data_IF_884346273190
#
_entry.id   IF_884346273190
#
_cell.length_a   1.000
_cell.length_b   1.000
_cell.length_c   1.000
_cell.angle_alpha   90.00
_cell.angle_beta   90.00
_cell.angle_gamma   90.00
#
_symmetry.space_group_name_H-M   'P 1'
#
loop_
_entity.id
_entity.type
_entity.pdbx_description
1 polymer ?
#
# COMPACT_ATOMS: atom_id res chain seq x y z
N UNK A 1 -52.62 -19.65 -27.52
CA UNK A 1 -52.35 -18.60 -28.34
C UNK A 1 -50.86 -17.86 -28.79
N UNK A 2 -50.30 -18.28 -29.26
CA UNK A 2 -48.91 -18.13 -29.42
C UNK A 2 -49.02 -16.55 -30.20
N UNK A 3 -47.72 -15.94 -30.18
CA UNK A 3 -47.29 -14.72 -30.76
C UNK A 3 -46.03 -14.41 -30.34
N UNK A 4 -45.06 -14.75 -31.64
CA UNK A 4 -43.68 -14.40 -31.96
C UNK A 4 -44.25 -12.92 -32.23
N UNK A 5 -42.59 -11.95 -32.56
CA UNK A 5 -41.51 -12.43 -33.08
C UNK A 5 -40.99 -10.70 -33.08
N UNK A 6 -39.37 -10.71 -33.23
CA UNK A 6 -38.42 -9.59 -33.39
C UNK A 6 -37.34 -9.62 -33.30
N UNK A 7 -36.71 -10.11 -33.88
CA UNK A 7 -35.12 -10.29 -34.20
C UNK A 7 -34.79 -9.16 -34.99
N UNK A 8 -33.69 -8.85 -34.11
CA UNK A 8 -32.94 -7.58 -35.25
C UNK A 8 -31.69 -7.97 -35.81
N UNK A 9 -30.93 -8.36 -36.27
CA UNK A 9 -29.17 -8.73 -36.67
C UNK A 9 -28.74 -7.43 -36.90
N UNK A 10 -27.07 -7.18 -36.23
CA UNK A 10 -26.43 -6.29 -36.74
C UNK A 10 -24.99 -7.01 -36.51
N UNK A 11 -23.92 -7.67 -37.61
CA UNK A 11 -23.00 -8.05 -37.85
C UNK A 11 -21.70 -7.36 -37.19
N UNK A 12 -20.83 -7.89 -36.46
CA UNK A 12 -20.05 -7.25 -35.94
C UNK A 12 -18.71 -8.34 -37.10
N UNK A 13 -17.74 -7.65 -38.35
CA UNK A 13 -16.73 -8.21 -38.74
C UNK A 13 -16.00 -8.17 -37.67
N UNK A 14 -14.72 -9.23 -37.84
CA UNK A 14 -13.87 -9.78 -37.15
C UNK A 14 -12.65 -8.98 -37.62
N UNK A 15 -11.48 -8.18 -36.77
CA UNK A 15 -10.54 -8.03 -37.03
C UNK A 15 -9.52 -8.83 -35.83
N UNK A 16 -9.11 -9.81 -36.23
CA UNK A 16 -7.66 -10.26 -35.68
C UNK A 16 -6.44 -9.70 -35.55
N UNK A 17 -6.36 -9.37 -34.47
CA UNK A 17 -4.59 -9.11 -34.05
C UNK A 17 -4.01 -10.27 -33.43
N UNK A 18 -3.57 -10.57 -34.41
CA UNK A 18 -1.98 -11.48 -33.94
C UNK A 18 -1.08 -10.69 -33.09
N UNK A 19 -0.68 -11.64 -32.43
CA UNK A 19 0.65 -11.61 -31.62
C UNK A 19 1.56 -12.17 -31.54
N UNK A 20 2.55 -12.91 -32.84
CA UNK A 20 3.51 -13.44 -32.91
C UNK A 20 4.51 -13.42 -31.71
N UNK A 21 4.50 -14.48 -31.57
CA UNK A 21 6.06 -14.75 -30.86
C UNK A 21 7.32 -14.21 -31.55
N UNK A 22 8.28 -14.01 -30.75
CA UNK A 22 9.47 -14.23 -30.28
C UNK A 22 10.87 -14.40 -32.03
N UNK A 23 11.71 -14.02 -31.83
CA UNK A 23 12.96 -14.32 -32.32
C UNK A 23 14.30 -13.47 -31.70
N UNK A 24 15.48 -13.75 -30.93
CA UNK A 24 16.63 -12.90 -30.53
C UNK A 24 17.14 -13.26 -31.76
N UNK A 25 18.08 -12.23 -32.24
CA UNK A 25 19.62 -11.99 -32.57
C UNK A 25 20.06 -11.28 -33.11
N UNK A 26 21.04 -10.08 -33.05
CA UNK A 26 22.47 -9.71 -34.32
C UNK A 26 22.30 -9.11 -35.22
N UNK A 27 22.33 -7.87 -35.30
CA UNK A 27 22.99 -7.34 -36.29
C UNK A 27 24.24 -5.94 -35.78
N UNK A 28 25.19 -6.49 -35.72
CA UNK A 28 26.57 -5.44 -35.81
C UNK A 28 26.61 -4.75 -36.79
N UNK A 29 26.22 -3.34 -37.06
CA UNK A 29 27.00 -2.79 -37.84
C UNK A 29 27.81 -1.24 -37.48
N UNK A 30 29.05 -1.14 -37.18
CA UNK A 30 29.91 -0.13 -37.13
C UNK A 30 29.42 0.73 -38.10
N UNK A 31 29.09 1.80 -37.39
CA UNK A 31 29.50 2.93 -38.47
C UNK A 31 30.72 4.05 -37.62
N UNK A 32 31.63 3.95 -37.90
CA UNK A 32 32.95 5.00 -37.56
C UNK A 32 32.10 6.18 -38.43
N UNK A 33 32.35 7.51 -37.93
CA UNK A 33 32.39 8.05 -38.34
C UNK A 33 33.59 9.73 -37.36
N UNK A 34 34.68 9.54 -37.17
CA UNK A 34 35.04 10.94 -37.95
C UNK A 34 35.00 11.96 -36.58
N UNK A 35 36.26 12.18 -36.01
CA UNK A 35 36.16 13.75 -35.25
C UNK A 35 36.10 15.00 -36.26
N UNK A 36 35.64 15.83 -35.68
CA UNK A 36 35.39 17.39 -35.88
C UNK A 36 35.36 18.38 -34.31
N UNK A 37 36.95 18.60 -34.19
CA UNK A 37 37.16 19.61 -33.72
C UNK A 37 36.53 20.91 -33.46
N UNK A 38 35.87 21.65 -32.75
CA UNK A 38 35.02 22.81 -32.51
C UNK A 38 35.06 23.71 -31.69
N UNK A 39 35.97 24.57 -31.24
CA UNK A 39 36.38 25.37 -29.81
C UNK A 39 34.73 26.29 -30.29
N UNK A 40 33.96 26.43 -29.27
CA UNK A 40 33.29 27.35 -29.33
C UNK A 40 33.18 28.29 -28.17
N UNK A 41 34.05 29.16 -27.55
CA UNK A 41 33.61 29.90 -26.53
C UNK A 41 31.90 30.82 -27.17
N UNK A 42 31.55 30.23 -25.86
CA UNK A 42 29.98 30.98 -25.74
C UNK A 42 29.69 31.22 -24.12
N UNK A 43 29.50 32.16 -23.63
CA UNK A 43 28.81 32.87 -22.59
C UNK A 43 28.03 31.70 -21.52
N UNK A 44 28.65 32.26 -20.60
CA UNK A 44 27.84 31.46 -19.41
C UNK A 44 26.55 32.73 -18.68
N UNK A 45 25.48 32.80 -18.62
CA UNK A 45 24.46 32.82 -17.74
C UNK A 45 24.49 31.49 -16.91
N UNK A 46 24.80 32.01 -15.67
CA UNK A 46 25.29 31.45 -14.29
C UNK A 46 23.40 31.00 -13.62
N UNK A 47 23.19 30.25 -14.33
CA UNK A 47 21.75 29.55 -13.43
C UNK A 47 22.63 29.10 -11.70
N UNK A 48 22.47 29.89 -10.76
CA UNK A 48 22.51 30.05 -9.29
C UNK A 48 22.37 28.57 -8.82
N UNK A 49 23.28 27.51 -8.86
CA UNK A 49 23.47 26.64 -8.09
C UNK A 49 23.59 26.35 -6.38
N UNK A 50 21.96 27.49 -5.93
CA UNK A 50 22.07 27.79 -4.60
C UNK A 50 20.42 27.12 -4.46
N UNK A 51 20.43 26.07 -4.57
CA UNK A 51 18.94 25.14 -3.85
C UNK A 51 19.85 23.83 -2.71
N UNK A 52 20.82 24.58 -2.12
CA UNK A 52 20.74 23.81 -0.86
C UNK A 52 19.50 23.79 0.01
N UNK A 53 18.52 23.98 -0.71
CA UNK A 53 17.21 23.17 0.67
C UNK A 53 17.46 21.64 1.04
N UNK A 54 17.76 21.24 2.04
CA UNK A 54 18.52 20.13 2.65
C UNK A 54 16.87 19.24 2.91
N UNK A 55 17.04 18.41 2.30
CA UNK A 55 15.44 17.70 1.78
C UNK A 55 15.24 17.59 3.68
N UNK A 56 13.93 17.88 4.02
CA UNK A 56 13.93 17.81 5.52
C UNK A 56 14.43 16.06 6.16
N UNK A 57 15.23 16.21 7.01
CA UNK A 57 15.13 15.22 6.94
C UNK A 57 13.88 14.67 7.79
N UNK A 58 13.36 13.06 7.32
CA UNK A 58 12.40 12.64 8.28
C UNK A 58 12.67 13.18 10.08
N UNK A 59 12.32 13.51 10.56
CA UNK A 59 12.52 13.60 11.89
C UNK A 59 12.54 11.93 12.43
N UNK A 60 13.88 11.49 12.60
CA UNK A 60 14.36 10.46 13.06
C UNK A 60 13.16 10.02 14.64
N UNK A 61 11.98 9.66 14.90
CA UNK A 61 11.53 9.50 15.86
C UNK A 61 12.73 8.86 16.73
N UNK A 62 12.96 9.56 17.98
CA UNK A 62 13.81 9.13 18.76
C UNK A 62 13.62 7.72 18.82
N UNK A 63 14.81 6.39 18.92
CA UNK A 63 14.64 5.38 19.05
C UNK A 63 14.17 4.92 20.49
N UNK A 64 13.73 5.34 21.22
CA UNK A 64 13.51 5.20 22.45
C UNK A 64 13.14 3.89 23.01
N UNK A 65 14.27 3.02 23.16
CA UNK A 65 14.04 1.72 23.59
C UNK A 65 13.54 1.63 25.21
N UNK A 66 12.85 2.45 25.40
CA UNK A 66 11.30 1.95 26.22
C UNK A 66 11.07 0.77 26.32
N UNK A 67 11.05 -0.20 27.19
CA UNK A 67 10.98 -1.47 26.94
C UNK A 67 9.28 -1.33 26.79
N UNK A 68 8.46 -2.09 25.47
CA UNK A 68 7.73 -2.04 25.50
C UNK A 68 6.39 -2.99 26.11
N UNK A 69 5.70 -2.17 27.42
CA UNK A 69 4.78 -3.09 28.08
C UNK A 69 3.23 -3.34 27.66
N UNK A 70 2.39 -4.10 27.77
CA UNK A 70 1.12 -4.38 28.02
C UNK A 70 1.19 -4.22 25.66
N UNK A 71 -0.08 -3.47 25.64
CA UNK A 71 -0.32 -3.91 24.34
C UNK A 71 0.45 -3.58 23.09
N UNK A 72 1.94 -2.32 23.82
CA UNK A 72 2.99 -2.21 23.12
C UNK A 72 3.66 -2.78 22.64
N UNK A 73 3.87 -4.15 23.59
CA UNK A 73 4.84 -5.27 23.35
C UNK A 73 4.38 -6.55 22.50
N UNK A 74 2.82 -6.71 22.34
CA UNK A 74 2.51 -7.63 21.55
C UNK A 74 2.88 -7.59 20.26
N UNK A 75 3.22 -8.86 19.78
CA UNK A 75 3.72 -8.70 17.67
C UNK A 75 2.32 -8.32 16.59
N UNK A 76 2.57 -7.48 15.99
CA UNK A 76 1.50 -7.15 14.87
C UNK A 76 0.89 -8.27 14.48
N UNK A 77 2.24 -9.49 13.72
CA UNK A 77 1.87 -10.82 13.08
C UNK A 77 1.25 -11.38 14.51
N UNK A 78 0.01 -12.23 14.00
CA UNK A 78 -1.02 -12.79 15.22
C UNK A 78 0.61 -13.92 15.50
N UNK A 79 0.22 -14.66 16.98
CA UNK A 79 0.61 -15.73 17.41
C UNK A 79 0.07 -16.88 17.18
N UNK A 80 0.84 -18.55 16.84
CA UNK A 80 -0.01 -19.43 16.74
C UNK A 80 -1.27 -19.81 18.28
N UNK A 81 -0.34 -19.23 19.46
CA UNK A 81 -1.22 -19.69 20.60
C UNK A 81 -2.89 -18.81 20.63
N UNK A 82 -2.68 -17.64 20.16
CA UNK A 82 -3.64 -16.32 19.64
C UNK A 82 -4.83 -16.64 18.65
N UNK A 83 -4.40 -17.52 17.69
CA UNK A 83 -4.74 -18.47 16.49
C UNK A 83 -5.93 -19.69 17.50
N UNK A 84 -5.26 -20.33 18.32
CA UNK A 84 -5.90 -20.92 18.99
C UNK A 84 -6.60 -21.06 19.93
N UNK A 85 -6.34 -20.63 20.56
CA UNK A 85 -7.31 -19.69 21.47
C UNK A 85 -9.01 -19.26 21.62
N UNK A 86 -9.48 -19.73 22.43
CA UNK A 86 -11.26 -19.13 22.08
C UNK A 86 -11.07 -17.68 22.05
N UNK A 87 -12.63 -17.25 21.40
CA UNK A 87 -12.71 -15.90 21.72
C UNK A 87 -12.39 -15.26 22.99
N UNK A 88 -11.69 -14.19 23.01
CA UNK A 88 -11.53 -13.75 24.19
C UNK A 88 -12.85 -12.85 25.11
N UNK A 89 -13.52 -13.32 26.27
CA UNK A 89 -14.47 -13.41 26.84
C UNK A 89 -14.61 -11.30 27.45
N UNK A 90 -13.66 -10.37 27.64
CA UNK A 90 -13.22 -9.55 27.73
C UNK A 90 -13.00 -8.28 27.19
N UNK A 91 -13.70 -8.26 25.57
CA UNK A 91 -12.95 -7.09 24.80
C UNK A 91 -12.98 -5.69 25.09
N UNK A 92 -12.15 -4.99 25.22
CA UNK A 92 -13.12 -3.80 25.79
C UNK A 92 -14.17 -3.17 24.96
N UNK A 93 -14.91 -2.17 24.97
CA UNK A 93 -15.61 -1.12 24.69
C UNK A 93 -15.51 0.40 23.85
N UNK A 94 -15.76 -0.12 23.16
CA UNK A 94 -15.41 1.65 22.55
C UNK A 94 -16.24 3.11 23.35
N UNK A 95 -15.75 3.77 23.84
CA UNK A 95 -16.64 4.83 24.80
C UNK A 95 -16.63 5.92 23.56
N UNK A 96 -18.11 6.15 23.79
CA UNK A 96 -18.35 7.35 22.55
C UNK A 96 -19.46 8.22 23.44
N UNK A 97 -19.44 7.91 24.67
CA UNK A 97 -20.44 8.82 25.12
C UNK A 97 -19.72 9.42 26.56
N UNK A 98 -18.50 10.24 26.21
CA UNK A 98 -18.17 9.96 27.69
C UNK A 98 -16.10 10.43 27.46
N UNK A 99 -15.84 10.68 28.04
CA UNK A 99 -13.93 10.89 27.92
C UNK A 99 -13.55 9.66 28.94
N UNK A 100 -12.31 8.95 27.95
CA UNK A 100 -11.10 7.71 28.79
C UNK A 100 -10.47 8.71 29.54
N UNK A 101 -10.43 7.41 30.39
CA UNK A 101 -9.71 8.05 31.61
C UNK A 101 -7.72 8.51 30.96
N UNK A 102 -7.36 7.56 30.45
CA UNK A 102 -6.12 7.71 29.74
C UNK A 102 -6.08 7.86 28.84
N UNK A 103 -5.00 8.47 27.86
CA UNK A 103 -4.21 7.88 26.93
C UNK A 103 -4.12 6.71 26.09
N UNK A 104 -3.57 6.13 27.23
CA UNK A 104 -2.87 4.57 27.28
C UNK A 104 -4.50 3.74 27.09
N UNK A 105 -5.00 4.05 27.91
CA UNK A 105 -6.52 3.38 27.90
C UNK A 105 -7.22 3.35 26.45
N UNK A 106 -7.77 4.62 26.07
CA UNK A 106 -7.81 4.93 24.63
C UNK A 106 -7.42 3.88 23.90
N UNK A 107 -5.68 3.97 23.48
CA UNK A 107 -4.96 3.71 22.48
C UNK A 107 -5.24 1.92 22.51
N UNK A 108 -4.96 1.53 23.88
CA UNK A 108 -5.02 -0.46 24.34
C UNK A 108 -6.86 -0.32 23.77
N UNK A 109 -7.73 -0.33 24.16
CA UNK A 109 -9.23 -0.16 23.63
C UNK A 109 -8.87 -0.61 22.29
N UNK A 110 -8.78 1.03 21.49
CA UNK A 110 -8.97 0.56 19.95
C UNK A 110 -7.54 -0.58 19.51
N UNK A 111 -6.85 -0.82 20.07
CA UNK A 111 -5.87 -1.46 19.81
C UNK A 111 -6.58 -2.97 19.17
N UNK A 112 -7.03 -3.36 20.79
CA UNK A 112 -7.46 -4.80 20.94
C UNK A 112 -8.75 -4.85 20.00
N UNK A 113 -9.70 -3.81 20.05
CA UNK A 113 -10.25 -4.29 18.75
C UNK A 113 -9.85 -4.10 17.49
N UNK A 114 -9.32 -3.42 17.16
CA UNK A 114 -8.80 -3.36 15.76
C UNK A 114 -8.02 -4.64 15.73
N UNK A 115 -7.15 -5.76 16.58
CA UNK A 115 -6.60 -6.67 16.52
C UNK A 115 -7.86 -7.51 16.48
N UNK A 116 -8.37 -7.66 17.11
CA UNK A 116 -9.94 -8.91 17.00
C UNK A 116 -10.67 -8.56 15.81
N UNK A 117 -10.88 -7.56 15.19
CA UNK A 117 -11.83 -7.42 14.10
C UNK A 117 -10.98 -8.17 13.03
N UNK A 118 -9.43 -8.21 13.31
CA UNK A 118 -8.37 -8.34 12.27
C UNK A 118 -8.89 -9.97 12.18
N UNK A 119 -8.67 -10.59 13.38
CA UNK A 119 -8.13 -11.93 13.41
C UNK A 119 -9.19 -13.10 13.97
N UNK A 120 -10.20 -12.35 14.13
CA UNK A 120 -11.68 -12.87 14.31
C UNK A 120 -11.97 -14.13 13.34
N UNK A 121 -12.19 -13.60 11.97
CA UNK A 121 -12.33 -14.36 11.35
C UNK A 121 -11.38 -15.02 10.63
N UNK A 122 -10.05 -15.09 10.98
CA UNK A 122 -9.01 -16.21 10.91
C UNK A 122 -9.38 -17.41 12.19
N UNK A 123 -9.21 -16.55 12.91
CA UNK A 123 -9.47 -17.85 14.21
C UNK A 123 -10.42 -18.39 14.02
N UNK A 124 -11.86 -18.40 14.06
CA UNK A 124 -13.01 -18.78 13.25
C UNK A 124 -12.94 -20.24 12.25
N UNK A 125 -12.03 -19.43 11.30
CA UNK A 125 -12.16 -20.21 10.17
C UNK A 125 -11.23 -21.27 10.08
N UNK A 126 -9.72 -20.93 11.01
CA UNK A 126 -9.20 -22.35 11.59
C UNK A 126 -9.98 -23.18 12.51
N UNK A 127 -10.15 -22.91 13.03
CA UNK A 127 -11.36 -23.73 14.09
C UNK A 127 -12.28 -24.66 13.40
N UNK A 128 -12.71 -23.76 12.58
CA UNK A 128 -14.05 -24.80 12.02
C UNK A 128 -13.06 -25.63 10.66
N UNK A 129 -12.22 -25.58 10.14
CA UNK A 129 -11.29 -25.88 9.53
C UNK A 129 -10.64 -27.17 10.06
N UNK A 130 -10.11 -27.08 10.90
CA UNK A 130 -9.65 -28.21 11.90
C UNK A 130 -10.76 -29.32 12.50
N UNK A 131 -11.90 -28.78 12.40
CA UNK A 131 -13.21 -29.24 13.29
C UNK A 131 -14.04 -30.17 11.82
N UNK A 132 -13.16 -30.30 10.88
CA UNK A 132 -13.42 -30.36 9.29
C UNK A 132 -14.71 -30.24 9.27
N UNK A 133 -15.30 -28.98 9.38
CA UNK A 133 -16.35 -28.76 8.90
C UNK A 133 -16.49 -28.30 7.13
N UNK A 134 -18.28 -28.74 6.99
CA UNK A 134 -18.06 -28.61 4.95
C UNK A 134 -17.83 -27.38 5.16
N UNK A 135 -18.45 -26.39 5.43
CA UNK A 135 -18.32 -24.81 5.49
C UNK A 135 -17.80 -24.29 5.78
N UNK A 136 -16.97 -23.14 5.75
CA UNK A 136 -16.00 -22.38 6.05
C UNK A 136 -16.02 -20.73 4.86
N UNK A 137 -17.02 -20.34 5.66
CA UNK A 137 -17.43 -18.94 4.71
C UNK A 137 -16.10 -17.59 5.09
N UNK A 138 -15.58 -17.84 6.33
CA UNK A 138 -14.27 -16.96 6.68
C UNK A 138 -13.09 -16.72 5.98
N UNK A 139 -12.72 -18.30 5.33
CA UNK A 139 -11.30 -18.54 4.74
C UNK A 139 -11.78 -19.08 3.57
N UNK A 140 -10.39 -18.66 2.68
CA UNK A 140 -10.13 -18.98 1.33
C UNK A 140 -9.07 -20.29 1.34
N UNK A 141 -9.33 -21.49 1.15
CA UNK A 141 -8.33 -22.25 1.31
C UNK A 141 -7.64 -22.48 -0.20
N UNK A 142 -6.48 -22.78 0.29
CA UNK A 142 -5.59 -23.32 -1.45
C UNK A 142 -4.30 -24.79 -0.73
N UNK A 143 -4.49 -25.05 -1.86
CA UNK A 143 -4.01 -26.59 -1.85
C UNK A 143 -2.83 -27.10 -2.34
N UNK A 144 -1.73 -27.94 -2.23
CA UNK A 144 -0.57 -28.80 -2.33
C UNK A 144 0.40 -27.50 -3.16
N UNK A 145 0.70 -26.62 -1.86
CA UNK A 145 1.31 -25.15 -1.62
C UNK A 145 3.24 -25.65 -1.50
N UNK A 146 3.66 -25.49 -2.60
CA UNK A 146 4.61 -25.65 -3.20
C UNK A 146 5.72 -24.54 -2.80
N UNK A 147 6.89 -24.36 -2.03
CA UNK A 147 7.88 -23.55 -2.58
C UNK A 147 8.59 -23.53 -4.11
N UNK A 148 8.52 -22.66 -5.17
CA UNK A 148 8.91 -22.73 -6.33
C UNK A 148 10.47 -22.04 -6.80
N UNK A 149 10.77 -21.01 -6.08
CA UNK A 149 11.61 -20.11 -6.16
C UNK A 149 12.24 -19.30 -4.92
N UNK A 150 13.08 -18.33 -5.29
CA UNK A 150 13.67 -17.37 -3.92
C UNK A 150 13.72 -16.24 -4.79
N UNK A 151 13.32 -15.02 -3.96
CA UNK A 151 14.00 -13.94 -5.11
C UNK A 151 14.24 -12.69 -4.04
N UNK A 152 14.83 -11.76 -4.60
CA UNK A 152 16.10 -10.91 -3.81
C UNK A 152 15.31 -9.20 -3.44
N UNK A 153 14.47 -8.76 -2.84
CA UNK A 153 14.08 -7.38 -2.72
C UNK A 153 15.15 -6.68 -1.97
N UNK A 154 14.39 -5.42 -2.33
CA UNK A 154 14.81 -4.40 -0.93
C UNK A 154 14.37 -4.41 0.53
N UNK A 155 13.33 -5.14 0.27
CA UNK A 155 12.56 -5.47 1.88
C UNK A 155 12.63 -6.69 2.40
N UNK A 156 13.70 -7.79 1.94
CA UNK A 156 13.87 -8.97 2.20
C UNK A 156 13.68 -10.18 1.17
N UNK A 157 13.50 -11.82 1.73
CA UNK A 157 13.64 -12.47 1.17
C UNK A 157 12.41 -13.12 0.55
N UNK A 158 12.21 -12.95 -0.69
CA UNK A 158 10.60 -13.56 -1.37
C UNK A 158 10.62 -14.78 -1.69
N UNK A 159 9.69 -15.09 -1.05
CA UNK A 159 9.34 -17.01 -1.84
C UNK A 159 8.36 -17.02 -2.61
N UNK A 160 8.51 -17.48 -3.61
CA UNK A 160 7.87 -17.72 -4.65
C UNK A 160 7.10 -18.93 -4.65
N UNK A 161 5.65 -18.73 -4.14
CA UNK A 161 4.97 -20.18 -3.84
C UNK A 161 3.72 -20.49 -5.11
N UNK A 162 3.37 -21.69 -5.36
CA UNK A 162 2.68 -22.24 -6.41
C UNK A 162 1.49 -22.80 -5.26
N UNK A 163 0.40 -22.74 -6.00
CA UNK A 163 -0.56 -23.45 -5.18
C UNK A 163 -1.93 -24.30 -6.39
N UNK A 164 -2.74 -24.63 -5.49
CA UNK A 164 -3.89 -25.13 -6.42
C UNK A 164 -5.09 -24.43 -5.47
N UNK A 165 -6.71 -24.24 -6.35
CA UNK A 165 -7.89 -23.85 -5.66
C UNK A 165 -8.13 -24.94 -5.31
N UNK A 166 -9.06 -25.12 -3.74
CA UNK A 166 -9.92 -26.09 -3.28
C UNK A 166 -10.80 -26.31 -4.82
N UNK A 167 -11.33 -27.82 -4.78
CA UNK A 167 -12.16 -28.03 -6.14
C UNK A 167 -12.14 -27.47 -7.14
N UNK A 168 -10.67 -26.87 -7.51
CA UNK A 168 -10.26 -26.09 -8.92
C UNK A 168 -10.86 -24.98 -9.90
N UNK A 169 -11.62 -24.55 -8.57
CA UNK A 169 -12.72 -23.21 -8.91
C UNK A 169 -11.45 -22.47 -9.86
N UNK A 170 -12.26 -21.75 -10.56
CA UNK A 170 -11.83 -20.79 -11.99
C UNK A 170 -12.70 -19.54 -11.47
N UNK A 171 -11.36 -18.83 -11.01
CA UNK A 171 -12.24 -17.17 -10.99
C UNK A 171 -11.55 -16.04 -12.20
N UNK A 172 -11.89 -14.97 -12.15
CA UNK A 172 -11.57 -13.71 -12.73
C UNK A 172 -10.51 -13.15 -11.42
N UNK A 173 -9.33 -13.59 -12.16
CA UNK A 173 -7.98 -12.99 -10.60
C UNK A 173 -8.20 -11.62 -11.19
N UNK A 174 -8.42 -11.38 -12.15
CA UNK A 174 -7.77 -9.12 -12.67
C UNK A 174 -9.25 -8.93 -12.09
N UNK A 175 -10.25 -9.10 -11.50
CA UNK A 175 -11.15 -8.42 -10.45
C UNK A 175 -11.70 -9.13 -8.91
N UNK A 176 -10.88 -10.13 -9.19
CA UNK A 176 -10.56 -10.98 -7.37
C UNK A 176 -9.78 -9.78 -6.62
N UNK A 177 -10.49 -10.21 -5.52
CA UNK A 177 -9.60 -9.42 -3.75
C UNK A 177 -9.19 -10.56 -3.39
N UNK A 178 -8.76 -11.87 -3.98
CA UNK A 178 -8.03 -12.96 -3.54
C UNK A 178 -6.53 -12.61 -3.45
N UNK A 179 -5.52 -12.84 -2.51
CA UNK A 179 -4.53 -13.14 -2.47
C UNK A 179 -3.92 -11.74 -2.78
N UNK A 180 -4.75 -10.65 -2.77
CA UNK A 180 -4.02 -9.10 -2.72
C UNK A 180 -2.58 -8.61 -1.78
N UNK A 181 -1.58 -8.02 -2.85
CA UNK A 181 -0.38 -7.61 -1.91
C UNK A 181 -1.06 -7.24 -0.61
N UNK A 182 -0.35 -7.57 0.49
CA UNK A 182 -0.44 -7.02 1.92
C UNK A 182 -1.42 -7.88 2.24
N UNK A 183 -2.26 -9.03 1.98
CA UNK A 183 -2.97 -9.91 2.58
C UNK A 183 -1.95 -11.16 3.74
N UNK A 184 -2.28 -11.05 4.82
CA UNK A 184 -1.77 -11.86 5.28
C UNK A 184 -2.35 -13.26 5.15
N UNK A 185 -1.34 -14.25 4.94
CA UNK A 185 -1.60 -15.81 4.60
C UNK A 185 -0.90 -16.60 5.78
N UNK A 186 -1.53 -17.92 6.10
CA UNK A 186 -1.28 -19.10 6.68
C UNK A 186 -0.92 -19.97 6.33
N UNK A 187 0.32 -20.84 6.85
CA UNK A 187 0.94 -21.94 6.32
C UNK A 187 0.33 -23.21 7.05
N UNK A 188 0.23 -23.85 6.99
CA UNK A 188 0.07 -25.11 7.73
C UNK A 188 0.30 -26.74 7.43
N UNK A 189 1.21 -27.62 8.02
CA UNK A 189 1.30 -29.21 7.47
C UNK A 189 0.32 -29.89 8.11
N UNK A 190 0.19 -29.82 9.33
CA UNK A 190 -0.65 -30.59 10.26
C UNK A 190 -1.91 -30.26 10.70
N UNK A 191 -2.48 -29.84 9.92
CA UNK A 191 -4.09 -29.48 10.13
C UNK A 191 -4.14 -28.10 11.10
N UNK A 192 -3.20 -26.97 11.13
CA UNK A 192 -3.23 -25.64 11.93
C UNK A 192 -2.79 -26.15 13.64
N UNK A 193 -1.71 -27.19 13.72
CA UNK A 193 -1.39 -27.27 14.78
C UNK A 193 -0.16 -26.36 14.77
N UNK A 194 1.29 -26.62 13.88
CA UNK A 194 1.95 -25.44 13.56
C UNK A 194 1.18 -24.54 12.43
N UNK A 195 1.79 -23.32 12.39
CA UNK A 195 1.62 -22.10 11.48
C UNK A 195 2.70 -21.62 11.12
N UNK A 196 2.93 -21.39 9.78
CA UNK A 196 3.92 -20.18 9.09
C UNK A 196 3.20 -18.73 8.83
N UNK A 197 3.37 -17.56 9.02
CA UNK A 197 3.03 -16.52 8.89
C UNK A 197 3.55 -15.82 7.56
N UNK A 198 2.60 -15.39 6.48
CA UNK A 198 3.66 -14.97 5.51
C UNK A 198 2.49 -13.99 4.82
N UNK A 199 3.18 -12.84 4.51
CA UNK A 199 2.39 -11.83 3.47
C UNK A 199 2.62 -11.76 2.44
N UNK A 200 0.94 -11.44 1.27
CA UNK A 200 1.41 -11.57 0.23
C UNK A 200 2.08 -10.35 -0.32
N UNK A 201 3.26 -10.91 -0.76
CA UNK A 201 4.28 -9.49 -1.48
C UNK A 201 3.82 -9.01 -3.11
N UNK A 202 3.60 -10.01 -4.04
CA UNK A 202 2.99 -9.64 -5.05
C UNK A 202 2.08 -10.38 -5.66
N UNK A 203 1.29 -10.16 -6.34
CA UNK A 203 0.22 -10.83 -7.56
C UNK A 203 0.06 -10.78 -8.84
N UNK A 204 1.43 -11.03 -9.09
CA UNK A 204 1.46 -10.94 -11.00
C UNK A 204 0.38 -11.88 -11.64
N UNK A 205 -0.68 -11.53 -12.10
CA UNK A 205 -1.72 -11.85 -12.88
C UNK A 205 -1.30 -12.88 -14.22
N UNK A 206 -0.55 -12.71 -14.83
CA UNK A 206 0.51 -13.55 -15.72
C UNK A 206 0.21 -15.06 -14.82
N UNK A 207 0.92 -15.09 -13.52
CA UNK A 207 1.57 -16.67 -12.87
C UNK A 207 0.04 -16.66 -12.41
N UNK A 208 -1.40 -16.31 -12.51
CA UNK A 208 -2.27 -16.60 -11.62
C UNK A 208 -3.49 -16.75 -12.94
N UNK A 209 -3.12 -16.81 -14.42
CA UNK A 209 -4.08 -17.31 -15.91
C UNK A 209 -3.47 -18.64 -16.27
N UNK A 210 -2.39 -19.27 -15.38
CA UNK A 210 -2.42 -20.81 -15.48
C UNK A 210 -3.43 -21.94 -15.05
N UNK A 211 -3.55 -22.40 -15.53
CA UNK A 211 -4.56 -23.33 -15.55
C UNK A 211 -4.59 -24.55 -14.07
N UNK A 212 -3.47 -24.60 -13.58
CA UNK A 212 -2.95 -25.79 -12.70
C UNK A 212 -1.69 -25.56 -11.63
N UNK A 213 -1.13 -24.39 -12.08
CA UNK A 213 -0.06 -23.84 -11.34
C UNK A 213 -0.06 -22.72 -11.12
N UNK A 214 -0.80 -22.17 -10.03
CA UNK A 214 -1.08 -20.80 -9.49
C UNK A 214 0.03 -20.54 -8.94
N UNK A 215 0.69 -19.44 -8.84
CA UNK A 215 1.69 -18.52 -8.56
C UNK A 215 1.92 -17.26 -7.93
N UNK A 216 2.43 -17.11 -6.77
CA UNK A 216 2.26 -15.74 -5.61
C UNK A 216 3.51 -16.11 -5.42
N UNK A 217 3.52 -14.63 -4.89
CA UNK A 217 5.34 -13.77 -4.16
C UNK A 217 4.90 -13.88 -2.96
N UNK A 218 5.68 -14.32 -1.52
CA UNK A 218 5.16 -13.89 -0.22
C UNK A 218 6.63 -13.71 0.34
N UNK A 219 6.53 -13.03 1.80
CA UNK A 219 7.42 -12.41 2.61
C UNK A 219 7.09 -12.75 3.99
N UNK A 220 7.76 -13.91 4.25
CA UNK A 220 7.90 -14.93 5.26
C UNK A 220 8.18 -13.71 6.42
N UNK A 221 7.78 -14.40 7.92
CA UNK A 221 8.55 -13.82 8.96
C UNK A 221 10.02 -14.24 9.17
N UNK A 222 11.13 -14.15 9.77
CA UNK A 222 12.02 -14.14 9.65
C UNK A 222 12.21 -15.55 10.44
N UNK A 223 11.52 -16.06 12.03
CA UNK A 223 11.20 -17.27 12.52
C UNK A 223 10.43 -18.28 11.31
N UNK A 224 9.53 -18.01 10.56
CA UNK A 224 9.22 -19.11 9.65
C UNK A 224 9.48 -18.91 7.69
N UNK A 225 10.38 -18.90 7.66
CA UNK A 225 11.37 -18.82 6.05
C UNK A 225 11.58 -20.28 5.77
N UNK A 226 11.64 -20.88 7.08
CA UNK A 226 12.06 -22.53 6.48
C UNK A 226 11.00 -23.47 6.25
N UNK A 227 11.18 -23.45 5.04
CA UNK A 227 10.44 -24.13 4.30
C UNK A 227 10.85 -25.37 3.74
N UNK A 228 10.17 -26.62 3.87
CA UNK A 228 10.96 -28.24 3.80
C UNK A 228 10.33 -28.28 2.55
N UNK A 229 10.88 -28.37 1.35
CA UNK A 229 10.76 -29.06 0.13
C UNK A 229 9.98 -30.25 0.39
N UNK A 230 9.18 -29.63 -0.84
CA UNK A 230 7.99 -31.28 -0.87
C UNK A 230 6.68 -31.66 0.24
N UNK A 231 6.82 -31.19 0.97
CA UNK A 231 5.33 -31.23 1.33
C UNK A 231 4.34 -30.36 1.34
N UNK A 232 2.99 -31.37 1.31
CA UNK A 232 1.42 -30.69 0.55
C UNK A 232 1.33 -29.92 1.96
N UNK A 233 1.56 -28.48 1.93
CA UNK A 233 1.20 -27.60 2.92
C UNK A 233 -0.40 -26.94 2.49
N UNK A 234 -1.09 -26.35 3.27
CA UNK A 234 -2.28 -25.72 2.73
C UNK A 234 -2.16 -24.65 3.60
N UNK A 235 -2.19 -23.75 2.82
CA UNK A 235 -2.36 -22.28 2.61
C UNK A 235 -3.80 -21.36 2.62
N UNK A 236 -4.12 -20.58 3.91
CA UNK A 236 -5.50 -20.09 4.12
C UNK A 236 -5.29 -18.57 4.22
N UNK A 237 -6.02 -17.36 3.82
CA UNK A 237 -6.25 -16.34 3.18
C UNK A 237 -8.11 -16.14 4.19
N UNK A 238 -8.33 -14.96 5.08
CA UNK A 238 -9.34 -14.69 5.35
C UNK A 238 -9.62 -13.71 4.38
N UNK A 239 -11.74 -14.41 4.30
CA UNK A 239 -12.47 -13.76 3.33
C UNK A 239 -12.72 -12.01 3.61
N UNK A 240 -12.42 -11.71 4.52
CA UNK A 240 -13.03 -10.22 4.96
C UNK A 240 -12.32 -9.12 5.57
N UNK A 241 -11.02 -9.38 6.12
CA UNK A 241 -10.12 -8.74 6.51
C UNK A 241 -8.39 -8.52 5.53
N UNK A 242 -8.39 -7.53 5.72
CA UNK A 242 -6.80 -7.10 4.73
C UNK A 242 -6.34 -6.20 5.61
N UNK A 243 -5.22 -7.21 6.17
CA UNK A 243 -4.20 -7.37 6.93
C UNK A 243 -3.34 -6.02 6.87
N UNK A 244 -2.74 -5.68 5.69
CA UNK A 244 -1.78 -4.68 5.97
C UNK A 244 -2.40 -3.36 6.33
N UNK A 245 -3.51 -3.27 6.33
CA UNK A 245 -4.40 -1.68 6.74
C UNK A 245 -4.50 -1.73 8.30
N UNK A 246 -4.70 -3.16 8.93
CA UNK A 246 -4.65 -3.00 10.25
C UNK A 246 -3.23 -3.12 10.74
N UNK A 247 -2.51 -3.38 9.97
CA UNK A 247 -0.68 -3.46 10.62
C UNK A 247 -0.71 -2.22 10.58
N UNK A 248 -0.76 -1.21 9.81
CA UNK A 248 -0.05 -0.08 9.83
C UNK A 248 -0.78 0.61 10.75
N UNK A 249 -1.75 0.61 11.06
CA UNK A 249 -2.81 1.52 11.84
C UNK A 249 -1.89 0.45 13.41
N UNK A 250 -2.32 -0.67 13.47
CA UNK A 250 -1.81 -1.43 14.99
C UNK A 250 -0.50 -0.78 15.32
N UNK A 251 0.57 -0.84 14.64
CA UNK A 251 1.87 -0.06 14.56
C UNK A 251 1.87 1.18 14.89
N UNK A 252 1.11 2.08 14.59
CA UNK A 252 1.57 3.46 14.87
C UNK A 252 0.65 3.40 15.91
N UNK A 253 -0.46 3.28 16.23
CA UNK A 253 -1.15 2.71 17.97
C UNK A 253 0.27 2.23 19.19
N UNK A 254 0.84 1.12 18.38
CA UNK A 254 1.78 0.96 19.48
C UNK A 254 3.11 2.22 19.52
N UNK A 255 3.61 2.74 18.39
CA UNK A 255 4.09 3.71 18.82
C UNK A 255 4.36 5.14 19.32
N UNK A 256 2.84 5.54 19.18
CA UNK A 256 2.59 6.55 19.37
C UNK A 256 2.82 7.18 20.70
N UNK A 257 3.58 8.67 20.70
CA UNK A 257 4.07 8.83 22.08
C UNK A 257 2.68 9.84 22.49
N UNK A 258 2.00 9.29 23.76
CA UNK A 258 1.35 10.39 24.67
C UNK A 258 1.35 11.64 24.01
N UNK A 259 2.20 12.11 24.53
CA UNK A 259 2.51 13.84 24.73
C UNK A 259 2.01 14.57 23.52
N UNK A 260 2.45 13.41 21.94
CA UNK A 260 2.37 13.52 20.80
C UNK A 260 1.06 13.96 20.30
N UNK A 261 -0.42 13.35 20.59
CA UNK A 261 -1.10 13.10 19.92
C UNK A 261 -1.86 14.52 19.55
N UNK A 262 -2.59 14.54 18.44
CA UNK A 262 -3.17 15.91 18.49
C UNK A 262 -4.61 15.70 18.43
N UNK A 263 -5.23 16.84 19.16
CA UNK A 263 -6.44 17.12 19.73
C UNK A 263 -6.85 16.65 20.74
N UNK A 264 -6.11 16.13 21.67
CA UNK A 264 -5.61 14.96 22.96
C UNK A 264 -7.09 15.46 23.36
N UNK A 265 -7.22 16.67 23.81
CA UNK A 265 -8.26 17.66 24.57
C UNK A 265 -9.79 16.91 23.77
N UNK A 266 -10.31 16.83 22.75
CA UNK A 266 -11.31 16.92 22.37
C UNK A 266 -11.35 15.58 21.70
N UNK A 267 -10.35 14.15 21.75
CA UNK A 267 -10.56 13.26 21.42
C UNK A 267 -10.70 12.23 23.06
N UNK A 268 -10.04 12.36 23.83
CA UNK A 268 -10.01 11.81 25.26
C UNK A 268 -10.35 12.60 26.32
N UNK A 269 -10.14 13.75 26.65
CA UNK A 269 -10.87 14.56 27.52
C UNK A 269 -12.44 15.30 27.39
N UNK A 270 -12.99 15.21 26.14
CA UNK A 270 -13.95 15.62 25.45
C UNK A 270 -14.70 17.10 25.60
N UNK A 271 -13.37 17.21 25.48
CA UNK A 271 -13.97 19.01 25.31
C UNK A 271 -14.83 19.38 23.83
N UNK A 272 -15.45 20.04 24.26
CA UNK A 272 -16.30 20.66 23.02
C UNK A 272 -15.99 21.72 22.75
N UNK A 273 -15.07 22.84 23.52
CA UNK A 273 -14.95 24.07 22.96
C UNK A 273 -13.57 23.68 22.06
N UNK A 274 -13.76 24.79 20.90
CA UNK A 274 -13.12 24.87 19.73
C UNK A 274 -12.34 25.43 19.52
N UNK A 275 -11.18 25.90 20.16
CA UNK A 275 -10.44 26.78 20.21
C UNK A 275 -9.75 27.53 17.76
N UNK A 276 -9.06 28.53 18.05
CA UNK A 276 -8.53 29.04 16.87
C UNK A 276 -7.02 28.17 16.89
N UNK A 277 -6.98 28.42 15.35
CA UNK A 277 -5.72 27.22 14.83
C UNK A 277 -4.68 28.22 15.57
N UNK A 278 -3.51 27.37 16.03
CA UNK A 278 -1.83 27.95 17.06
C UNK A 278 -1.33 28.97 15.58
N UNK A 279 -1.27 28.45 14.12
CA UNK A 279 -0.94 29.38 13.71
C UNK A 279 -1.42 30.90 13.16
N UNK A 280 -2.86 30.89 13.65
CA UNK A 280 -3.09 31.84 13.63
C UNK A 280 -3.32 33.07 14.58
N UNK A 281 -2.30 32.33 15.74
CA UNK A 281 -2.21 33.73 16.83
C UNK A 281 -0.62 34.50 16.41
N UNK A 282 0.24 33.24 15.78
CA UNK A 282 1.81 33.58 15.49
C UNK A 282 1.82 34.75 14.03
N UNK A 283 0.90 34.31 13.34
CA UNK A 283 0.83 35.15 11.85
C UNK A 283 -0.23 35.98 11.60
N UNK A 284 -0.11 36.62 10.46
CA UNK A 284 -1.10 38.12 10.21
C UNK A 284 -2.39 37.15 9.66
N UNK A 285 -3.54 37.31 10.54
CA UNK A 285 -4.93 36.91 10.20
C UNK A 285 -5.62 37.72 8.80
N UNK A 286 -4.87 38.08 8.19
CA UNK A 286 -5.18 38.82 7.12
C UNK A 286 -5.20 37.75 5.59
N UNK A 287 -6.09 37.48 5.03
CA UNK A 287 -5.93 36.74 4.22
C UNK A 287 -6.86 37.54 2.66
N UNK A 288 -6.38 37.16 1.84
CA UNK A 288 -6.23 37.21 0.49
C UNK A 288 -7.11 36.28 0.13
N UNK A 289 -8.54 36.71 -0.38
CA UNK A 289 -9.70 35.91 -1.12
C UNK A 289 -9.74 36.55 -2.70
N UNK A 290 -9.01 35.69 -3.50
CA UNK A 290 -9.13 35.55 -5.03
C UNK A 290 -10.54 35.50 -5.73
N UNK A 291 -11.28 36.55 -5.73
CA UNK A 291 -12.74 36.44 -5.93
C UNK A 291 -12.80 37.37 -7.31
N UNK A 292 -13.07 36.16 -8.75
CA UNK A 292 -13.07 37.28 -10.01
C UNK A 292 -11.81 37.92 -10.20
N UNK A 293 -10.51 36.81 -9.90
CA UNK A 293 -9.17 37.57 -10.25
C UNK A 293 -9.04 39.05 -9.52
N UNK A 294 -9.34 39.14 -8.85
CA UNK A 294 -9.70 40.11 -7.87
C UNK A 294 -8.88 40.03 -6.60
N UNK A 295 -7.86 40.37 -5.84
CA UNK A 295 -7.41 40.10 -4.76
C UNK A 295 -8.15 41.38 -3.82
N UNK A 296 -8.61 40.57 -2.53
CA UNK A 296 -9.59 41.32 -1.65
C UNK A 296 -8.78 40.71 -0.51
N UNK A 297 -8.44 41.53 0.79
CA UNK A 297 -7.90 41.07 1.94
C UNK A 297 -9.30 41.36 2.86
N UNK A 298 -8.81 40.57 3.55
CA UNK A 298 -9.64 39.58 5.21
C UNK A 298 -9.82 39.86 5.87
N UNK A 299 -9.70 40.33 7.41
CA UNK A 299 -8.71 39.58 8.36
C UNK A 299 -10.14 38.76 9.06
N UNK A 300 -9.26 37.35 8.82
CA UNK A 300 -10.22 36.49 9.00
C UNK A 300 -10.23 36.22 10.95
N UNK A 301 -9.85 37.12 11.52
CA UNK A 301 -10.51 37.05 12.91
C UNK A 301 -11.34 38.30 13.52
N UNK A 302 -11.57 39.40 12.60
CA UNK A 302 -12.49 40.65 12.63
C UNK A 302 -13.31 39.88 11.93
N UNK A 303 -14.48 40.83 11.77
CA UNK A 303 -15.59 41.26 11.18
C UNK A 303 -15.80 40.36 10.13
N UNK A 304 -16.32 39.34 10.04
CA UNK A 304 -16.77 38.58 8.62
C UNK A 304 -17.72 39.42 7.55
N UNK A 305 -17.23 40.04 6.26
CA UNK A 305 -18.43 40.70 5.29
C UNK A 305 -19.55 39.45 5.31
N UNK A 306 -21.03 40.18 4.75
CA UNK A 306 -21.83 39.36 4.16
C UNK A 306 -21.94 38.62 3.29
N UNK A 307 -22.17 37.24 3.02
CA UNK A 307 -22.16 36.63 1.72
C UNK A 307 -22.21 36.90 0.55
N UNK A 308 -22.90 37.88 0.30
CA UNK A 308 -23.40 38.31 -0.85
C UNK A 308 -22.24 39.78 -1.65
N UNK A 309 -21.54 39.81 -0.42
CA UNK A 309 -20.04 40.96 -1.19
C UNK A 309 -19.19 40.12 -1.46
N UNK A 310 -18.76 38.74 -0.87
CA UNK A 310 -17.55 37.25 -1.04
C UNK A 310 -18.06 36.54 -2.25
N UNK A 311 -19.17 36.16 -1.84
CA UNK A 311 -19.45 34.89 -2.67
C UNK A 311 -20.70 34.78 -2.67
N UNK A 312 -21.31 35.37 -3.97
CA UNK A 312 -22.90 35.58 -3.90
C UNK A 312 -23.42 34.43 -4.80
N UNK A 313 -22.53 32.88 -5.02
CA UNK A 313 -23.01 32.12 -5.37
C UNK A 313 -22.96 30.90 -4.39
N UNK A 314 -22.77 31.59 -2.90
CA UNK A 314 -22.76 30.63 -1.80
C UNK A 314 -24.33 30.74 -0.89
N UNK A 315 -24.49 29.60 -0.15
CA UNK A 315 -25.29 30.26 0.69
C UNK A 315 -25.07 30.50 2.34
N UNK A 316 -26.00 31.03 2.75
CA UNK A 316 -25.37 31.02 3.99
C UNK A 316 -25.00 30.20 4.76
N UNK A 317 -25.37 28.95 5.01
CA UNK A 317 -24.60 27.74 5.50
C UNK A 317 -23.38 27.20 4.61
N UNK A 318 -22.99 27.29 3.50
CA UNK A 318 -21.84 27.15 2.99
C UNK A 318 -20.56 28.34 3.41
N UNK A 319 -21.45 29.62 3.65
CA UNK A 319 -20.59 30.25 4.03
C UNK A 319 -20.19 30.15 5.38
N UNK A 320 -21.09 29.52 6.22
CA UNK A 320 -20.73 29.77 7.94
C UNK A 320 -19.72 28.36 8.13
N UNK A 321 -20.13 27.40 6.61
CA UNK A 321 -18.76 26.38 6.67
C UNK A 321 -17.51 26.43 6.29
N UNK A 322 -17.47 27.37 5.30
CA UNK A 322 -16.28 28.07 4.93
C UNK A 322 -15.48 28.65 6.09
N UNK A 323 -16.23 29.60 6.67
CA UNK A 323 -15.64 30.55 7.82
C UNK A 323 -15.04 29.54 8.65
N UNK A 324 -15.88 28.85 9.24
CA UNK A 324 -15.59 27.48 10.54
C UNK A 324 -13.96 26.44 9.69
N UNK A 325 -14.20 26.74 8.37
CA UNK A 325 -13.04 25.56 8.24
C UNK A 325 -11.87 27.00 8.22
N UNK A 326 -11.61 27.97 8.36
CA UNK A 326 -10.74 28.63 8.37
C UNK A 326 -10.15 29.36 9.41
N UNK A 327 -11.05 29.39 10.59
CA UNK A 327 -11.51 30.13 11.55
C UNK A 327 -10.91 28.75 13.50
N UNK A 328 -11.59 27.34 12.74
CA UNK A 328 -11.09 27.04 14.06
C UNK A 328 -10.16 25.77 13.76
N UNK A 329 -9.62 25.16 14.77
CA UNK A 329 -8.55 23.90 14.56
C UNK A 329 -9.25 23.27 14.32
N UNK A 330 -10.55 22.46 14.56
CA UNK A 330 -11.50 21.43 14.35
C UNK A 330 -12.65 21.91 13.23
N UNK A 331 -13.45 21.30 12.68
CA UNK A 331 -14.59 22.02 11.87
C UNK A 331 -15.03 20.52 11.00
N UNK A 332 -16.04 20.29 11.54
CA UNK A 332 -16.82 19.18 11.39
C UNK A 332 -17.95 20.19 10.27
N UNK A 333 -18.22 19.32 8.75
CA UNK A 333 -18.93 19.81 7.94
C UNK A 333 -19.97 18.88 7.83
N UNK A 334 -21.27 18.65 7.97
CA UNK A 334 -21.94 18.08 7.89
C UNK A 334 -23.27 18.48 6.44
N UNK A 335 -23.49 18.05 5.52
CA UNK A 335 -24.41 18.11 4.62
C UNK A 335 -24.95 16.97 3.95
N UNK A 336 -26.29 17.37 3.33
CA UNK A 336 -26.37 16.20 2.58
C UNK A 336 -26.03 15.80 1.03
N UNK A 337 -26.02 15.01 -0.12
CA UNK A 337 -25.93 14.60 -0.68
C UNK A 337 -26.81 16.21 -1.61
N UNK A 338 -25.19 16.47 -2.87
CA UNK A 338 -25.54 17.46 -3.64
C UNK A 338 -25.78 18.86 -2.82
N UNK A 339 -25.37 18.91 -1.68
CA UNK A 339 -25.15 20.46 -0.99
C UNK A 339 -23.97 21.19 -0.87
N UNK A 340 -22.76 20.82 -2.08
CA UNK A 340 -22.10 21.66 -2.49
C UNK A 340 -20.95 21.18 -1.33
N UNK A 341 -20.72 20.13 -0.20
CA UNK A 341 -19.64 19.89 0.27
C UNK A 341 -18.07 19.90 0.05
N UNK A 342 -18.68 19.54 -1.88
CA UNK A 342 -17.06 19.49 -2.25
C UNK A 342 -16.15 21.09 -2.78
N UNK A 343 -17.78 21.64 -3.24
CA UNK A 343 -17.41 23.22 -3.72
C UNK A 343 -17.07 24.27 -2.58
N UNK A 344 -17.46 23.91 -1.15
CA UNK A 344 -17.04 24.75 -0.43
C UNK A 344 -15.74 23.99 -0.14
N UNK A 345 -15.35 22.83 0.30
CA UNK A 345 -14.07 22.53 0.48
C UNK A 345 -12.92 23.29 -0.59
N UNK A 346 -13.46 23.19 -2.06
CA UNK A 346 -12.06 23.34 -3.08
C UNK A 346 -12.05 24.89 -2.49
N UNK A 347 -12.63 25.90 -2.31
CA UNK A 347 -12.50 26.77 -2.04
C UNK A 347 -11.32 27.27 -0.82
N UNK A 348 -12.20 26.69 0.26
CA UNK A 348 -11.33 26.13 1.78
C UNK A 348 -9.84 26.52 1.36
N UNK A 349 -10.01 24.96 0.58
CA UNK A 349 -8.41 24.56 0.02
C UNK A 349 -7.85 25.84 -0.99
N UNK A 350 -8.35 26.47 -1.90
CA UNK A 350 -7.72 27.62 -2.43
C UNK A 350 -7.54 28.48 -1.43
N UNK A 351 -8.24 29.41 -0.83
CA UNK A 351 -8.10 30.08 -0.24
C UNK A 351 -6.88 29.73 1.45
N UNK A 352 -6.94 29.04 1.62
CA UNK A 352 -5.44 28.52 2.31
C UNK A 352 -4.37 27.98 1.70
N UNK A 353 -4.41 27.77 0.78
CA UNK A 353 -2.87 27.35 -0.62
C UNK A 353 -2.66 28.51 -0.78
N UNK A 354 -3.33 30.16 -1.01
CA UNK A 354 -3.25 31.07 -1.35
C UNK A 354 -2.57 31.98 -0.45
N UNK A 355 -2.67 31.50 0.76
CA UNK A 355 -2.14 32.24 2.60
C UNK A 355 -1.38 31.90 3.30
N UNK A 356 -1.09 30.55 3.06
CA UNK A 356 -0.08 29.67 4.06
C UNK A 356 0.67 28.81 3.31
N UNK A 357 2.17 28.80 3.58
CA UNK A 357 3.07 28.02 2.85
C UNK A 357 3.04 26.63 3.38
N UNK A 358 2.06 26.32 3.63
CA UNK A 358 1.64 24.99 4.58
C UNK A 358 1.68 23.56 3.40
N UNK A 359 1.55 22.40 3.28
CA UNK A 359 1.02 21.48 2.54
C UNK A 359 -0.05 21.21 2.89
N UNK A 360 -1.11 20.27 2.31
CA UNK A 360 -2.53 20.29 2.40
C UNK A 360 -2.35 18.70 2.46
N UNK A 361 -2.88 17.76 3.42
CA UNK A 361 -2.82 16.31 3.49
C UNK A 361 -4.49 16.03 3.15
N UNK A 362 -4.82 15.61 1.97
CA UNK A 362 -5.86 14.85 1.78
C UNK A 362 -6.21 13.83 1.23
N UNK A 363 -7.34 13.31 2.61
CA UNK A 363 -7.84 11.86 2.63
C UNK A 363 -9.09 11.75 2.62
N UNK A 364 -9.40 10.84 1.76
CA UNK A 364 -11.24 10.30 1.57
C UNK A 364 -11.07 8.60 1.95
N UNK A 365 -12.27 8.28 2.17
CA UNK A 365 -12.66 7.09 2.29
C UNK A 365 -12.28 5.98 0.92
N UNK A 366 -12.95 6.71 -0.18
CA UNK A 366 -12.66 6.17 -1.61
C UNK A 366 -12.07 6.45 -2.95
N UNK A 367 -11.43 5.85 -3.31
CA UNK A 367 -10.43 6.54 -4.49
C UNK A 367 -11.25 7.57 -5.50
N UNK A 368 -12.51 7.39 -5.38
CA UNK A 368 -13.70 7.98 -6.77
C UNK A 368 -13.69 9.30 -5.66
N UNK A 369 -14.03 9.41 -4.39
CA UNK A 369 -13.94 10.46 -3.82
C UNK A 369 -12.98 11.85 -3.83
N UNK A 370 -11.70 10.89 -3.72
CA UNK A 370 -10.35 11.46 -3.44
C UNK A 370 -10.10 12.06 -4.73
N UNK A 371 -10.44 11.51 -6.19
CA UNK A 371 -9.81 12.00 -7.64
C UNK A 371 -10.79 12.87 -7.99
N UNK A 372 -12.14 12.78 -7.40
CA UNK A 372 -13.15 13.79 -7.93
C UNK A 372 -12.84 15.33 -7.43
N UNK A 373 -12.13 15.42 -6.05
CA UNK A 373 -11.42 16.57 -5.23
C UNK A 373 -10.59 17.24 -5.65
N UNK A 374 -9.81 15.71 -6.22
CA UNK A 374 -8.06 16.80 -6.74
C UNK A 374 -8.62 16.97 -8.38
N UNK A 375 -9.49 16.72 -9.17
CA UNK A 375 -10.27 17.32 -10.31
C UNK A 375 -10.07 18.84 -10.10
N UNK A 376 -10.85 19.27 -9.22
CA UNK A 376 -11.31 20.55 -8.96
C UNK A 376 -10.03 21.43 -8.60
N UNK A 377 -9.20 20.50 -7.53
CA UNK A 377 -7.89 21.21 -7.48
C UNK A 377 -6.36 21.67 -8.75
N UNK A 378 -6.48 20.39 -8.99
CA UNK A 378 -5.75 20.47 -10.29
C UNK A 378 -6.13 22.03 -10.92
N UNK A 379 -7.51 22.29 -10.93
CA UNK A 379 -7.52 24.01 -12.08
C UNK A 379 -6.73 25.22 -11.28
N UNK A 380 -6.22 24.89 -10.05
CA UNK A 380 -5.89 26.79 -9.33
C UNK A 380 -4.54 25.75 -8.54
N UNK A 381 -3.76 24.42 -8.34
CA UNK A 381 -2.65 24.10 -7.88
C UNK A 381 -1.73 22.90 -8.91
N UNK A 382 -1.18 23.14 -8.99
CA UNK A 382 -0.08 22.03 -10.10
C UNK A 382 0.62 21.14 -8.75
N UNK A 383 1.17 21.89 -8.09
CA UNK A 383 2.20 20.91 -6.87
C UNK A 383 1.56 19.88 -6.11
N UNK A 384 0.58 18.99 -7.17
CA UNK A 384 0.01 17.88 -6.57
C UNK A 384 0.47 16.43 -6.43
N UNK A 385 0.75 15.39 -5.12
CA UNK A 385 1.19 14.44 -4.89
C UNK A 385 0.01 13.65 -4.78
N UNK A 386 -0.52 12.71 -5.68
CA UNK A 386 -1.41 12.00 -5.22
C UNK A 386 -0.62 9.81 -4.18
N UNK A 387 -1.00 9.91 -3.58
CA UNK A 387 -0.51 8.28 -2.83
C UNK A 387 -1.98 7.76 -3.32
N UNK A 388 -1.10 6.03 -3.48
CA UNK A 388 -2.07 5.13 -4.16
C UNK A 388 -1.99 4.85 -5.89
N UNK A 389 -2.07 3.26 -6.27
CA UNK A 389 -1.81 3.33 -7.96
C UNK A 389 -3.18 3.09 -8.60
N UNK A 390 -4.54 3.45 -8.09
CA UNK A 390 -5.41 3.25 -7.96
C UNK A 390 -6.50 4.55 -8.67
N UNK A 391 -5.97 4.89 -9.58
CA UNK A 391 -7.26 5.45 -10.19
C UNK A 391 -7.57 5.48 -11.96
N UNK A 392 -9.17 5.82 -12.28
CA UNK A 392 -9.60 5.93 -13.13
C UNK A 392 -9.93 7.04 -14.55
N UNK A 393 -8.99 8.50 -13.31
CA UNK A 393 -8.79 9.41 -14.45
C UNK A 393 -7.74 9.84 -14.85
N UNK A 394 -7.37 9.66 -16.46
CA UNK A 394 -6.00 9.52 -16.95
C UNK A 394 -4.96 11.34 -16.44
N UNK A 395 -5.69 12.26 -15.95
CA UNK A 395 -5.39 13.57 -15.53
C UNK A 395 -4.73 13.03 -14.15
N UNK A 396 -5.59 12.60 -12.93
CA UNK A 396 -5.21 12.53 -11.79
C UNK A 396 -3.67 11.21 -11.86
N UNK A 397 -4.03 10.44 -13.00
CA UNK A 397 -2.51 9.39 -12.54
C UNK A 397 -1.50 10.14 -13.08
N UNK A 398 -1.41 11.14 -13.74
CA UNK A 398 -0.06 12.10 -13.75
C UNK A 398 0.65 12.55 -12.46
N UNK A 399 -0.16 13.04 -11.32
CA UNK A 399 -0.02 13.27 -10.44
C UNK A 399 0.12 11.95 -9.23
N UNK A 400 0.08 11.19 -9.61
CA UNK A 400 0.54 9.77 -8.79
C UNK A 400 1.83 9.24 -8.25
N UNK A 401 2.63 9.17 -6.95
CA UNK A 401 3.85 9.73 -6.97
C UNK A 401 4.59 8.42 -7.90
N UNK A 402 4.00 7.58 -8.32
CA UNK A 402 4.94 6.55 -9.34
C UNK A 402 5.26 7.56 -10.61
N UNK A 403 3.96 7.93 -10.92
CA UNK A 403 4.33 8.40 -12.28
C UNK A 403 5.12 9.61 -12.05
N UNK A 404 5.04 10.50 -10.76
CA UNK A 404 6.00 11.47 -10.39
C UNK A 404 7.67 11.03 -10.27
N UNK A 405 7.75 9.75 -10.05
CA UNK A 405 9.02 9.56 -10.14
C UNK A 405 9.32 9.28 -11.10
N UNK A 406 8.67 8.52 -12.22
CA UNK A 406 9.19 7.89 -13.65
C UNK A 406 9.14 9.47 -14.16
N UNK A 407 8.87 10.17 -13.89
CA UNK A 407 8.81 11.89 -14.86
C UNK A 407 10.66 12.26 -14.20
N UNK A 408 10.52 12.18 -12.95
CA UNK A 408 11.66 12.79 -12.72
C UNK A 408 13.40 11.42 -12.96
N UNK A 409 12.97 10.18 -12.99
CA UNK A 409 13.61 9.48 -12.97
C UNK A 409 13.85 9.80 -15.07
N UNK A 410 13.11 10.29 -15.67
CA UNK A 410 13.08 10.48 -16.93
C UNK A 410 14.00 12.06 -17.02
N UNK A 411 13.57 13.03 -16.63
CA UNK A 411 14.26 14.33 -16.50
C UNK A 411 15.65 14.60 -15.93
N UNK A 412 15.70 13.58 -15.15
CA UNK A 412 17.14 13.64 -14.44
C UNK A 412 18.61 12.64 -14.71
N UNK A 413 18.94 13.16 -15.88
CA UNK A 413 20.24 12.39 -16.32
C UNK A 413 21.13 11.86 -14.71
N UNK A 414 20.97 10.70 -14.30
CA UNK A 414 21.44 9.59 -13.17
C UNK A 414 21.97 10.70 -12.38
N UNK A 415 21.45 11.21 -11.46
CA UNK A 415 22.52 11.27 -10.05
C UNK A 415 23.61 9.92 -10.33
N UNK A 416 24.39 10.37 -10.55
CA UNK A 416 26.10 9.12 -10.89
C UNK A 416 26.41 9.05 -9.51
N UNK A 417 25.44 8.36 -8.52
CA UNK A 417 26.26 8.33 -7.33
C UNK A 417 26.94 6.57 -7.09
N UNK A 418 28.09 7.04 -7.90
CA UNK A 418 28.58 5.79 -8.35
C UNK A 418 28.93 4.93 -7.35
N UNK A 419 28.73 4.91 -6.12
CA UNK A 419 28.65 4.65 -4.35
C UNK A 419 27.36 3.45 -4.65
N UNK A 420 26.28 4.41 -4.87
CA UNK A 420 25.08 3.68 -4.65
C UNK A 420 25.10 2.41 -6.02
N UNK A 421 25.59 2.93 -7.22
CA UNK A 421 25.98 2.05 -8.40
C UNK A 421 27.12 0.76 -8.19
N UNK A 422 27.51 0.81 -7.06
CA UNK A 422 28.52 0.10 -6.92
C UNK A 422 28.08 -0.97 -5.76
N UNK A 423 26.80 -0.99 -4.83
CA UNK A 423 26.20 -1.60 -4.30
C UNK A 423 25.39 -1.85 -5.16
N UNK A 424 24.09 -1.37 -5.87
CA UNK A 424 23.66 -2.15 -6.56
C UNK A 424 24.62 -3.48 -7.34
N UNK A 425 25.55 -3.16 -8.03
CA UNK A 425 26.71 -4.36 -8.60
C UNK A 425 27.03 -5.52 -7.74
N UNK A 426 27.17 -4.92 -6.43
CA UNK A 426 27.31 -5.62 -5.31
C UNK A 426 26.01 -6.83 -4.83
N UNK A 427 25.04 -5.95 -4.83
CA UNK A 427 23.75 -6.88 -4.35
C UNK A 427 23.48 -7.75 -5.15
N UNK A 428 23.65 -7.65 -6.81
CA UNK A 428 23.43 -8.72 -8.23
C UNK A 428 23.98 -9.45 -8.00
N UNK A 429 25.47 -9.76 -7.69
CA UNK A 429 26.69 -10.73 -7.71
C UNK A 429 26.14 -11.71 -6.29
N UNK A 430 25.80 -10.96 -5.29
CA UNK A 430 24.95 -11.76 -3.94
C UNK A 430 24.30 -12.40 -4.64
N UNK A 431 23.37 -12.06 -5.46
CA UNK A 431 21.78 -12.53 -5.36
C UNK A 431 22.11 -14.02 -6.55
N UNK A 432 23.07 -13.55 -7.64
CA UNK A 432 23.53 -14.50 -8.15
C UNK A 432 24.00 -15.71 -7.49
N UNK A 433 25.28 -15.68 -6.31
CA UNK A 433 25.73 -16.57 -6.06
C UNK A 433 24.54 -17.09 -4.88
N UNK A 434 23.72 -16.70 -4.39
CA UNK A 434 22.92 -17.30 -3.56
C UNK A 434 21.76 -18.25 -4.84
N UNK A 435 21.34 -17.41 -5.91
CA UNK A 435 20.29 -18.39 -6.37
C UNK A 435 21.20 -19.85 -6.94
N UNK A 436 22.43 -19.34 -7.32
CA UNK A 436 23.25 -20.65 -7.81
C UNK A 436 23.17 -21.51 -6.27
N UNK A 437 23.69 -21.39 -5.59
CA UNK A 437 23.70 -22.21 -4.30
C UNK A 437 22.32 -23.03 -4.16
N UNK A 438 20.87 -22.31 -3.99
CA UNK A 438 19.62 -22.78 -4.27
C UNK A 438 19.55 -23.70 -5.11
N UNK A 439 19.76 -23.85 -6.67
CA UNK A 439 19.99 -24.35 -7.76
C UNK A 439 20.78 -25.76 -7.12
N UNK A 440 21.76 -25.65 -6.74
CA UNK A 440 22.86 -26.75 -6.51
C UNK A 440 22.13 -27.82 -4.93
N UNK A 441 21.10 -27.16 -4.26
CA UNK A 441 20.38 -27.72 -3.44
C UNK A 441 19.05 -28.41 -3.81
N UNK A 442 18.83 -27.86 -5.01
CA UNK A 442 17.45 -28.58 -5.36
C UNK A 442 17.46 -29.83 -6.19
N UNK A 443 18.57 -29.64 -6.70
CA UNK A 443 18.96 -30.62 -7.72
C UNK A 443 20.49 -31.18 -7.16
N UNK A 444 20.79 -31.73 -5.89
CA UNK A 444 21.81 -32.16 -5.40
C UNK A 444 21.95 -33.19 -6.67
N UNK A 445 23.35 -32.82 -7.49
CA UNK A 445 23.89 -33.69 -8.14
C UNK A 445 24.56 -34.64 -7.13
N UNK A 446 23.94 -36.39 -7.25
CA UNK A 446 24.56 -37.18 -6.56
C UNK A 446 25.31 -37.55 -7.92
N UNK A 447 26.83 -37.43 -7.20
CA UNK A 447 28.19 -37.63 -7.98
C UNK A 447 28.15 -39.08 -8.24
N UNK A 448 29.02 -39.33 -8.98
CA UNK A 448 29.20 -41.03 -9.37
C UNK A 448 29.71 -41.65 -8.03
N UNK A 449 30.57 -40.75 -7.37
CA UNK A 449 31.33 -41.44 -6.13
C UNK A 449 30.12 -41.86 -5.52
N UNK A 450 28.88 -41.02 -4.96
CA UNK A 450 28.17 -40.96 -3.89
C UNK A 450 27.04 -41.73 -3.68
N UNK A 451 26.92 -42.56 -5.26
CA UNK A 451 26.07 -43.73 -5.90
C UNK A 451 26.80 -44.80 -5.58
N UNK A 452 28.24 -44.94 -5.90
CA UNK A 452 29.04 -45.91 -5.29
C UNK A 452 29.85 -46.01 -3.93
N UNK A 453 29.36 -45.01 -2.53
CA UNK A 453 29.44 -45.14 -1.57
C UNK A 453 28.23 -45.67 -0.87
N UNK A 454 27.01 -45.22 -1.23
CA UNK A 454 25.82 -46.11 -1.53
C UNK A 454 25.01 -47.52 -1.16
N UNK A 455 25.96 -47.84 -1.96
CA UNK A 455 26.16 -49.69 -2.58
C UNK A 455 25.11 -49.83 -3.16
N UNK A 456 24.25 -48.75 -3.75
CA UNK A 456 23.35 -49.33 -4.16
C UNK A 456 22.87 -50.03 -5.70
N UNK A 457 23.50 -50.01 -6.13
CA UNK A 457 24.38 -50.80 -7.62
C UNK A 457 25.09 -51.81 -7.50
N UNK A 458 25.38 -52.92 -8.68
CA UNK A 458 25.85 -54.12 -8.64
C UNK A 458 26.93 -53.57 -9.54
N UNK A 459 27.87 -54.31 -9.35
CA UNK A 459 29.74 -53.24 -10.36
C UNK A 459 28.74 -53.59 -11.84
N UNK A 460 28.02 -54.32 -11.97
CA UNK A 460 28.04 -54.84 -13.76
C UNK A 460 27.01 -53.43 -14.06
N UNK A 461 26.16 -52.50 -13.47
CA UNK A 461 25.24 -52.23 -13.26
C UNK A 461 26.28 -50.83 -13.29
N UNK A 462 26.70 -50.17 -12.49
CA UNK A 462 27.94 -49.65 -12.91
C UNK A 462 28.52 -49.49 -13.80
N UNK A 463 29.24 -50.18 -14.41
CA UNK A 463 29.98 -50.24 -15.80
C UNK A 463 29.34 -49.95 -16.70
N UNK A 464 27.80 -49.78 -16.96
CA UNK A 464 26.95 -50.05 -18.11
C UNK A 464 26.64 -48.69 -18.20
N UNK A 465 26.25 -47.56 -16.96
CA UNK A 465 26.53 -46.03 -16.66
C UNK A 465 28.00 -45.33 -17.12
N UNK A 466 29.01 -45.65 -17.43
CA UNK A 466 30.24 -45.16 -17.69
C UNK A 466 29.79 -45.16 -19.41
#
# INVERSE_FOLDING_TARGET
>A
MSHRRGQGKKKYTGQKIDYGRDINNKSNQRNNNTRGGGKGRGSGGGFDNKRDTPLPMLKVFPDIKKKKKGFRAIPIIPTEKELLAPQPRDIPVNKIDGPYESLDEYLETHYELLREDCLRPLRQGIQLLREKADEIPTLRIYEKVNLVGISFASIGIIHRISFTTRHNERFKWATSKRLIPGTLVVFSKDNFESMKFGTVYNRSLNLLEKAYDLQIDVLFQFEDIEFEWSDGYVMVETTSSYFEAYRHVMNVLQELDPDTLPFKEHIIEFDKEIDMPEYLEIRQSTYNFKIDDKDRLFDIKGEWPTVDKIFPDLHTSQYDALKRMLTRRLALIQGPPGTGKTYVGLKAVKILLDNLPYKIVITCQTNHALDQFLLGIQKFEDNIIRLGSRSKSDKIKTYTLYNKRQEIKLSDRPLKNSKINGLFRQKEQLTRDMVKLCDDIENPFLSWKDIEEMGCLSEQQMESLK
#
